data_IF_470177371733
#
_entry.id   IF_470177371733
#
_cell.length_a   1.000
_cell.length_b   1.000
_cell.length_c   1.000
_cell.angle_alpha   90.00
_cell.angle_beta   90.00
_cell.angle_gamma   90.00
#
_symmetry.space_group_name_H-M   'P 1'
#
loop_
_entity.id
_entity.type
_entity.pdbx_description
1 polymer ?
#
# COMPACT_ATOMS: atom_id res chain seq x y z
N UNK A 1 22.21 -24.14 -2.66
CA UNK A 1 21.72 -24.18 -1.34
C UNK A 1 20.65 -22.56 -0.71
N UNK A 2 19.89 -22.81 -0.43
CA UNK A 2 19.46 -21.72 0.12
C UNK A 2 20.08 -20.43 0.89
N UNK A 3 20.43 -19.45 0.54
CA UNK A 3 21.04 -18.75 1.42
C UNK A 3 20.50 -18.47 2.74
N UNK A 4 21.68 -18.26 3.81
CA UNK A 4 21.15 -17.95 5.09
C UNK A 4 20.28 -16.46 4.89
N UNK A 5 19.20 -16.34 5.70
CA UNK A 5 19.09 -15.04 6.27
C UNK A 5 20.28 -14.32 7.15
N UNK A 6 20.15 -12.82 7.06
CA UNK A 6 21.11 -11.99 7.94
C UNK A 6 20.94 -12.62 8.96
N UNK A 7 21.93 -12.40 10.02
CA UNK A 7 21.67 -12.25 11.68
C UNK A 7 21.48 -11.49 11.89
N UNK A 8 20.19 -12.47 13.15
CA UNK A 8 19.42 -11.75 13.92
C UNK A 8 18.12 -11.39 13.05
N UNK A 9 17.67 -11.71 11.76
CA UNK A 9 16.28 -11.68 10.92
C UNK A 9 15.75 -12.85 11.55
N UNK A 10 14.61 -13.19 11.68
CA UNK A 10 13.33 -13.79 11.97
C UNK A 10 12.64 -13.90 10.69
N UNK A 11 12.11 -14.81 9.96
CA UNK A 11 11.39 -14.57 9.02
C UNK A 11 9.34 -15.59 9.40
N UNK A 12 8.86 -15.00 8.58
CA UNK A 12 7.85 -15.53 9.21
C UNK A 12 6.59 -15.54 7.57
N UNK A 13 5.96 -16.74 7.54
CA UNK A 13 5.10 -15.98 6.32
C UNK A 13 3.62 -15.80 7.16
N UNK A 14 2.70 -15.01 6.33
CA UNK A 14 1.62 -14.55 7.06
C UNK A 14 0.60 -15.73 6.75
N UNK A 15 -0.93 -15.13 7.11
CA UNK A 15 -1.91 -16.12 6.35
C UNK A 15 -2.21 -15.68 5.00
N UNK A 16 -1.97 -14.74 4.63
CA UNK A 16 -2.15 -14.54 3.40
C UNK A 16 -1.02 -14.68 2.05
N UNK A 17 0.04 -15.33 2.99
CA UNK A 17 1.26 -16.00 2.62
C UNK A 17 2.64 -14.90 2.12
N UNK A 18 2.52 -13.88 2.60
CA UNK A 18 3.16 -12.84 2.44
C UNK A 18 4.42 -13.03 3.40
N UNK A 19 5.73 -13.05 3.19
CA UNK A 19 7.11 -13.07 3.88
C UNK A 19 7.14 -11.67 4.62
N UNK A 20 7.09 -11.77 5.69
CA UNK A 20 7.53 -10.76 7.00
C UNK A 20 8.68 -10.84 7.64
N UNK A 21 10.04 -9.87 7.49
CA UNK A 21 10.80 -10.04 7.85
C UNK A 21 11.11 -9.33 9.10
N UNK A 22 11.90 -9.89 10.31
CA UNK A 22 11.73 -8.90 11.50
C UNK A 22 13.28 -9.19 12.32
N UNK A 23 13.92 -7.86 13.10
CA UNK A 23 15.21 -7.94 13.63
C UNK A 23 14.87 -7.90 15.07
N UNK A 24 15.73 -9.21 15.34
CA UNK A 24 14.88 -10.09 16.73
C UNK A 24 16.72 -10.12 17.33
N UNK A 25 17.07 -8.90 17.95
CA UNK A 25 18.40 -8.71 18.74
C UNK A 25 17.96 -8.94 20.59
N UNK A 26 18.61 -10.12 21.65
CA UNK A 26 18.42 -10.07 22.66
C UNK A 26 18.80 -8.45 23.57
N UNK A 27 17.89 -7.54 24.08
CA UNK A 27 17.99 -6.44 24.38
C UNK A 27 17.79 -5.12 23.23
N UNK A 28 17.57 -5.31 22.03
CA UNK A 28 16.78 -4.81 21.21
C UNK A 28 15.19 -4.67 21.31
N UNK A 29 15.08 -3.55 20.79
CA UNK A 29 13.45 -3.68 20.60
C UNK A 29 13.47 -4.39 19.14
N UNK A 30 12.17 -4.98 19.24
CA UNK A 30 11.64 -5.97 17.97
C UNK A 30 11.14 -5.10 16.79
N UNK A 31 11.79 -4.91 15.27
CA UNK A 31 12.10 -3.76 14.06
C UNK A 31 11.56 -4.37 13.22
N UNK A 32 10.31 -4.52 12.39
CA UNK A 32 10.26 -4.88 11.38
C UNK A 32 10.97 -4.13 10.14
N UNK A 33 11.76 -5.09 9.65
CA UNK A 33 12.77 -5.06 8.39
C UNK A 33 11.81 -5.45 6.62
N UNK A 34 11.37 -3.84 6.11
CA UNK A 34 11.21 -4.12 5.05
C UNK A 34 11.88 -4.85 3.61
N UNK A 35 11.13 -5.07 2.57
CA UNK A 35 11.52 -5.65 1.18
C UNK A 35 12.38 -6.45 1.47
N UNK A 36 13.06 -7.31 0.66
CA UNK A 36 13.49 -8.81 0.20
C UNK A 36 14.77 -8.98 1.13
N UNK A 37 14.94 -10.05 1.71
CA UNK A 37 16.05 -10.95 2.66
C UNK A 37 17.73 -10.43 1.25
N UNK A 38 18.61 -9.59 1.75
CA UNK A 38 19.51 -9.22 1.03
C UNK A 38 19.55 -8.01 0.15
N UNK A 39 18.62 -7.16 -0.34
CA UNK A 39 18.29 -5.76 -1.15
C UNK A 39 18.84 -4.80 -0.30
N UNK A 40 19.40 -4.34 -1.06
CA UNK A 40 19.79 -2.47 -0.44
C UNK A 40 18.99 -2.18 0.80
N UNK A 41 17.67 -1.94 0.44
CA UNK A 41 16.99 -1.37 1.52
C UNK A 41 16.70 -2.02 3.12
N UNK A 42 16.53 -3.49 2.51
CA UNK A 42 16.98 -4.32 3.76
C UNK A 42 18.04 -4.17 4.53
N UNK A 43 18.99 -4.31 3.64
CA UNK A 43 20.45 -4.61 4.72
C UNK A 43 20.74 -2.80 5.26
N UNK A 44 20.34 -1.86 4.61
CA UNK A 44 20.00 -0.62 5.39
C UNK A 44 18.98 -0.40 6.66
N UNK A 45 17.81 -0.63 6.49
CA UNK A 45 17.26 -1.28 7.84
C UNK A 45 17.75 -2.23 9.44
N UNK A 46 18.39 -3.03 8.52
CA UNK A 46 19.38 -4.54 9.35
C UNK A 46 19.97 -3.20 9.46
N UNK A 47 21.26 -2.47 9.43
CA UNK A 47 22.49 -1.91 9.96
C UNK A 47 21.56 -0.75 10.79
N UNK A 48 20.73 -0.08 10.64
CA UNK A 48 20.40 1.16 11.51
C UNK A 48 19.73 -0.02 13.11
N UNK A 49 18.91 -1.02 12.43
CA UNK A 49 18.79 -1.85 13.80
C UNK A 49 19.42 -2.61 14.81
N UNK A 50 20.67 -2.66 14.11
CA UNK A 50 21.97 -3.14 14.82
C UNK A 50 22.67 -2.52 15.49
N UNK A 51 22.38 -0.41 15.06
CA UNK A 51 22.78 0.65 15.89
C UNK A 51 22.30 0.72 17.32
N UNK A 52 20.83 0.49 16.83
CA UNK A 52 20.14 1.11 18.05
C UNK A 52 19.07 1.94 17.93
N UNK A 53 19.33 2.76 16.65
CA UNK A 53 18.55 3.36 15.47
C UNK A 53 17.09 2.32 15.13
N UNK A 54 15.69 3.01 15.65
CA UNK A 54 14.79 3.04 15.00
C UNK A 54 14.82 2.93 13.37
N UNK A 55 14.90 2.38 12.62
CA UNK A 55 14.88 2.43 11.08
C UNK A 55 13.95 3.15 10.86
N UNK A 56 14.22 4.29 9.94
CA UNK A 56 13.13 5.06 9.62
C UNK A 56 13.06 4.37 8.79
N UNK A 57 11.08 3.69 9.44
CA UNK A 57 10.04 2.81 8.45
C UNK A 57 10.27 3.33 7.06
N UNK A 58 10.70 2.87 5.88
CA UNK A 58 10.18 3.27 4.52
C UNK A 58 8.34 2.85 4.84
N UNK A 59 7.84 3.83 4.80
CA UNK A 59 6.28 3.92 4.68
C UNK A 59 5.53 2.91 3.88
N UNK A 60 5.05 2.08 4.72
CA UNK A 60 4.21 1.34 3.88
C UNK A 60 4.17 0.61 2.45
N UNK A 61 5.19 0.26 1.81
CA UNK A 61 5.65 0.17 0.49
C UNK A 61 4.73 -0.66 -0.20
N UNK A 62 3.44 -1.01 0.27
CA UNK A 62 1.62 -1.59 -0.75
C UNK A 62 1.02 -0.87 -0.74
N UNK A 63 0.69 0.88 -0.19
CA UNK A 63 0.37 2.12 -0.43
C UNK A 63 0.83 2.67 -0.98
N UNK A 64 1.79 2.76 -1.08
CA UNK A 64 2.89 4.26 -1.87
C UNK A 64 3.04 3.97 -3.77
N UNK A 65 2.28 3.03 -4.23
CA UNK A 65 1.47 3.20 -5.48
C UNK A 65 0.68 4.19 -5.73
N UNK A 66 0.43 5.38 -5.29
CA UNK A 66 -0.03 6.90 -5.08
C UNK A 66 0.25 6.53 -6.46
N UNK A 67 -0.49 6.51 -7.28
CA UNK A 67 -0.16 6.72 -8.73
C UNK A 67 -0.37 8.50 -8.57
N UNK A 68 0.92 9.25 -9.56
CA UNK A 68 0.83 10.30 -9.82
C UNK A 68 -0.23 11.12 -10.12
N UNK A 69 -0.60 12.11 -8.76
CA UNK A 69 -1.97 12.71 -8.72
C UNK A 69 -1.97 12.71 -10.20
N UNK A 70 -2.34 11.99 -11.29
CA UNK A 70 -3.09 12.06 -12.06
C UNK A 70 -3.71 13.38 -12.58
N UNK A 71 -3.56 14.21 -13.24
CA UNK A 71 -3.95 15.58 -13.68
C UNK A 71 -5.45 15.00 -13.72
N UNK A 72 -6.18 16.01 -12.27
CA UNK A 72 -7.72 14.93 -12.71
C UNK A 72 -8.53 15.78 -13.98
N UNK A 73 -8.54 15.09 -15.10
CA UNK A 73 -9.24 15.49 -16.30
C UNK A 73 -10.27 16.34 -15.92
N UNK A 74 -10.80 17.68 -15.88
CA UNK A 74 -12.31 17.53 -15.71
C UNK A 74 -12.89 16.62 -16.69
N UNK A 75 -14.37 16.22 -16.11
CA UNK A 75 -15.26 15.44 -16.35
C UNK A 75 -15.04 13.82 -16.94
N UNK A 76 -13.87 13.55 -16.07
CA UNK A 76 -13.39 12.36 -16.39
C UNK A 76 -14.57 11.60 -14.70
N UNK A 77 -13.80 10.18 -15.07
CA UNK A 77 -14.25 9.14 -13.70
C UNK A 77 -13.19 9.65 -12.43
N UNK A 78 -12.17 9.91 -12.54
CA UNK A 78 -11.69 10.39 -11.56
C UNK A 78 -11.83 11.62 -10.23
N UNK A 79 -12.33 12.75 -11.43
CA UNK A 79 -13.54 14.27 -10.87
C UNK A 79 -14.67 13.70 -10.21
N UNK A 80 -15.61 12.56 -11.04
CA UNK A 80 -16.88 12.34 -10.36
C UNK A 80 -16.26 11.65 -9.41
N UNK A 81 -15.67 10.57 -9.10
CA UNK A 81 -14.82 9.73 -7.68
C UNK A 81 -14.73 10.68 -6.55
N UNK A 82 -14.13 11.68 -6.72
CA UNK A 82 -13.62 12.54 -6.26
C UNK A 82 -14.66 13.51 -5.36
N UNK A 83 -15.59 14.13 -6.58
CA UNK A 83 -16.76 14.58 -5.87
C UNK A 83 -17.57 13.93 -5.04
N UNK A 84 -17.89 12.42 -5.68
CA UNK A 84 -18.57 11.63 -5.00
C UNK A 84 -18.27 11.31 -3.22
N UNK A 85 -16.48 10.97 -3.17
CA UNK A 85 -15.89 11.02 -1.83
C UNK A 85 -16.55 12.63 -1.09
N UNK A 86 -15.96 13.82 -1.55
CA UNK A 86 -16.75 14.66 -1.15
C UNK A 86 -17.91 15.12 -0.45
N UNK A 87 -18.99 14.44 -1.14
CA UNK A 87 -20.74 14.63 -0.49
C UNK A 87 -20.87 13.79 0.21
N UNK A 88 -20.71 12.46 -0.13
CA UNK A 88 -21.26 11.11 0.58
C UNK A 88 -20.27 10.67 1.62
N UNK A 89 -19.11 10.72 2.20
CA UNK A 89 -18.29 10.16 2.85
C UNK A 89 -18.48 10.93 4.10
N UNK A 90 -18.80 12.04 4.62
CA UNK A 90 -19.04 12.84 5.71
C UNK A 90 -20.66 11.45 6.50
N UNK A 91 -21.17 11.45 5.76
CA UNK A 91 -22.79 10.80 6.46
C UNK A 91 -22.28 9.21 6.87
N UNK A 92 -21.20 8.61 6.31
CA UNK A 92 -20.88 7.90 6.22
C UNK A 92 -20.13 7.04 7.41
N UNK A 93 -20.44 5.43 7.83
CA UNK A 93 -19.34 5.29 8.70
C UNK A 93 -18.34 4.98 8.28
N UNK A 94 -17.28 4.62 9.34
CA UNK A 94 -15.28 4.57 8.81
C UNK A 94 -15.51 3.31 7.95
N UNK A 95 -16.21 1.93 8.98
CA UNK A 95 -15.93 0.59 7.65
C UNK A 95 -16.84 1.02 6.55
N UNK A 96 -17.58 1.28 6.40
CA UNK A 96 -18.52 2.10 4.35
C UNK A 96 -17.28 2.92 4.07
N UNK A 97 -17.16 4.00 4.86
CA UNK A 97 -15.88 4.53 3.78
C UNK A 97 -14.56 3.69 3.14
N UNK A 98 -14.03 2.73 4.54
CA UNK A 98 -12.90 2.23 4.00
C UNK A 98 -13.30 0.66 3.04
N UNK A 99 -14.58 0.12 2.73
CA UNK A 99 -14.93 -0.42 1.71
C UNK A 99 -15.31 0.43 0.90
N UNK A 100 -16.39 1.54 0.60
CA UNK A 100 -16.27 2.36 -0.63
C UNK A 100 -14.77 2.51 -1.14
N UNK A 101 -14.16 3.08 -0.42
CA UNK A 101 -12.53 3.51 -0.67
C UNK A 101 -11.56 2.54 -1.56
N UNK A 102 -12.08 0.88 -1.22
CA UNK A 102 -11.09 -0.10 -1.94
C UNK A 102 -12.24 -0.35 -3.40
N UNK A 103 -13.74 0.01 -3.59
CA UNK A 103 -14.36 -0.48 -4.10
C UNK A 103 -13.98 0.66 -5.84
N UNK A 104 -13.64 2.07 -5.07
CA UNK A 104 -13.71 3.22 -5.87
C UNK A 104 -11.99 3.05 -6.64
N UNK A 105 -11.35 3.18 -5.52
CA UNK A 105 -9.70 2.79 -5.77
C UNK A 105 -9.70 1.48 -7.04
N UNK A 106 -10.72 0.66 -7.22
CA UNK A 106 -10.43 -0.03 -8.48
C UNK A 106 -11.01 0.24 -9.42
N UNK A 107 -12.02 0.84 -9.55
CA UNK A 107 -12.75 1.94 -10.67
C UNK A 107 -12.13 2.87 -11.25
N UNK A 108 -11.27 3.64 -9.96
CA UNK A 108 -10.36 4.60 -11.23
C UNK A 108 -8.88 4.20 -11.13
N UNK A 109 -8.61 2.94 -10.91
CA UNK A 109 -7.54 2.41 -11.82
C UNK A 109 -7.81 1.94 -13.15
N UNK A 110 -8.91 1.59 -12.82
CA UNK A 110 -9.46 0.89 -14.70
C UNK A 110 -10.09 1.89 -15.18
N UNK A 111 -11.36 2.93 -15.21
CA UNK A 111 -11.59 3.72 -15.55
C UNK A 111 -11.62 5.47 -15.16
N UNK A 112 -10.66 5.92 -14.44
CA UNK A 112 -10.11 6.89 -14.29
C UNK A 112 -10.28 7.67 -15.19
N UNK A 113 -9.59 7.15 -15.91
CA UNK A 113 -8.99 8.48 -17.21
C UNK A 113 -10.04 8.57 -18.41
N UNK A 114 -11.22 7.90 -18.47
CA UNK A 114 -12.28 7.84 -18.70
C UNK A 114 -13.16 9.05 -19.16
N UNK A 115 -14.02 9.82 -19.79
CA UNK A 115 -15.01 10.98 -19.80
C UNK A 115 -15.95 10.21 -19.24
N UNK A 116 -16.85 10.59 -17.79
CA UNK A 116 -18.19 10.10 -17.73
C UNK A 116 -19.10 9.98 -18.89
N UNK A 117 -19.54 11.02 -19.51
CA UNK A 117 -19.92 11.30 -20.71
C UNK A 117 -20.11 10.27 -21.86
N UNK A 118 -18.68 9.50 -22.25
CA UNK A 118 -19.02 8.73 -22.96
C UNK A 118 -18.94 7.13 -22.78
N UNK A 119 -19.62 6.60 -21.05
CA UNK A 119 -19.76 5.34 -20.73
C UNK A 119 -21.22 5.22 -21.08
N UNK A 120 -20.87 3.90 -22.03
CA UNK A 120 -22.16 2.71 -22.42
C UNK A 120 -22.94 1.75 -21.47
N UNK A 121 -24.10 1.49 -21.16
CA UNK A 121 -24.58 0.30 -20.73
C UNK A 121 -23.93 -0.81 -20.62
N UNK A 122 -23.30 -0.98 -21.60
CA UNK A 122 -21.99 -2.44 -21.80
C UNK A 122 -20.90 -2.47 -21.16
N UNK A 123 -20.69 -1.04 -20.63
CA UNK A 123 -19.28 -1.08 -19.71
C UNK A 123 -19.48 -1.14 -18.55
N UNK A 124 -20.80 -0.92 -17.68
CA UNK A 124 -20.87 -0.90 -16.87
C UNK A 124 -21.48 -2.69 -16.13
N UNK A 125 -21.62 -3.29 -17.33
CA UNK A 125 -22.06 -4.92 -16.75
C UNK A 125 -21.14 -5.70 -17.14
N UNK A 126 -20.39 -5.90 -16.28
CA UNK A 126 -19.35 -7.15 -16.23
C UNK A 126 -18.96 -7.77 -15.03
#
# INVERSE_FOLDING_TARGET
MPRKLPKYVQAFLDTHNHPRFYFRKKGAPRVTLPGLPWSEGFMRAHAAALIGGKPDSPPDDLVAARQPAQMIIPKSMAALIRDFKRSRFPELGAVTQANYTRLLAKLELVAGHLPVAGIKPEDIQR
#
